data_IF_521683905004
#
_entry.id   IF_521683905004
#
_cell.length_a   1.000
_cell.length_b   1.000
_cell.length_c   1.000
_cell.angle_alpha   90.00
_cell.angle_beta   90.00
_cell.angle_gamma   90.00
#
_symmetry.space_group_name_H-M   'P 1'
#
loop_
_entity.id
_entity.type
_entity.pdbx_description
1 polymer ?
#
# COMPACT_ATOMS: atom_id res chain seq x y z
N UNK A 1 -10.52 -0.28 1.38
CA UNK A 1 -9.62 -1.87 1.35
C UNK A 1 -11.00 -3.04 1.61
N UNK A 2 -12.17 -3.49 2.47
CA UNK A 2 -12.81 -4.09 2.32
C UNK A 2 -13.61 -3.99 0.70
N UNK A 3 -13.96 -2.39 0.33
CA UNK A 3 -14.75 -2.53 -1.02
C UNK A 3 -14.29 -2.85 -2.41
N UNK A 4 -12.86 -2.72 -2.76
CA UNK A 4 -12.41 -3.38 -4.16
C UNK A 4 -12.31 -4.89 -4.01
N UNK A 5 -11.90 -5.56 -2.86
CA UNK A 5 -11.92 -6.96 -2.87
C UNK A 5 -13.29 -7.76 -2.75
N UNK A 6 -14.36 -6.71 -2.08
CA UNK A 6 -15.82 -7.54 -2.60
C UNK A 6 -16.15 -6.63 -3.98
N UNK A 7 -15.57 -6.03 -4.55
CA UNK A 7 -16.50 -5.57 -6.10
C UNK A 7 -15.29 -6.75 -6.84
N UNK A 8 -14.25 -7.20 -6.40
CA UNK A 8 -13.95 -8.30 -7.26
C UNK A 8 -14.38 -9.65 -7.53
N UNK A 9 -15.13 -9.95 -6.11
CA UNK A 9 -15.96 -10.98 -5.94
C UNK A 9 -16.87 -11.21 -6.44
N UNK A 10 -18.02 -9.81 -6.41
CA UNK A 10 -19.19 -9.96 -6.84
C UNK A 10 -19.12 -9.94 -8.18
N UNK A 11 -18.01 -9.21 -9.36
CA UNK A 11 -17.96 -9.65 -10.23
C UNK A 11 -17.43 -11.26 -10.80
N UNK A 12 -16.22 -12.16 -9.94
CA UNK A 12 -16.53 -13.16 -10.24
C UNK A 12 -17.97 -14.56 -10.06
N UNK A 13 -17.91 -13.90 -9.20
CA UNK A 13 -19.79 -14.83 -8.61
C UNK A 13 -20.24 -14.03 -9.90
N UNK A 14 -20.49 -13.05 -10.34
CA UNK A 14 -21.55 -12.67 -11.28
C UNK A 14 -21.09 -13.38 -12.46
N UNK A 15 -19.52 -13.48 -12.69
CA UNK A 15 -19.63 -14.05 -14.16
C UNK A 15 -19.68 -15.48 -13.90
N UNK A 16 -19.43 -16.19 -12.70
CA UNK A 16 -19.84 -17.68 -12.92
C UNK A 16 -21.06 -18.06 -13.02
N UNK A 17 -21.82 -17.34 -12.22
CA UNK A 17 -23.60 -17.39 -12.64
C UNK A 17 -23.92 -17.32 -13.79
N UNK A 18 -23.48 -16.19 -14.41
CA UNK A 18 -23.75 -15.72 -16.17
C UNK A 18 -23.61 -17.11 -17.08
N UNK A 19 -21.94 -17.92 -16.88
CA UNK A 19 -21.18 -19.16 -17.86
C UNK A 19 -21.94 -19.92 -17.00
N UNK A 20 -22.61 -20.72 -16.18
CA UNK A 20 -23.75 -21.74 -15.54
C UNK A 20 -24.73 -21.48 -16.43
N UNK A 21 -25.36 -20.32 -16.90
CA UNK A 21 -26.78 -20.57 -17.56
C UNK A 21 -26.79 -20.77 -19.22
N UNK A 22 -25.36 -20.86 -19.66
CA UNK A 22 -24.95 -21.00 -21.29
C UNK A 22 -24.44 -22.76 -21.41
N UNK A 23 -24.43 -23.18 -20.28
CA UNK A 23 -24.18 -24.85 -20.61
C UNK A 23 -24.17 -25.75 -19.32
N UNK A 24 -23.63 -26.71 -19.45
CA UNK A 24 -23.84 -27.96 -18.24
C UNK A 24 -22.11 -27.91 -18.19
N UNK A 25 -21.39 -26.83 -16.85
CA UNK A 25 -20.35 -26.69 -16.69
C UNK A 25 -19.54 -27.89 -15.59
N UNK A 26 -19.00 -28.95 -16.33
CA UNK A 26 -18.31 -29.66 -15.26
C UNK A 26 -18.13 -29.60 -13.91
N UNK A 27 -18.42 -30.20 -13.34
CA UNK A 27 -18.84 -30.01 -11.85
C UNK A 27 -17.04 -29.18 -11.22
N UNK A 28 -15.86 -29.41 -11.74
CA UNK A 28 -14.52 -29.20 -11.28
C UNK A 28 -14.49 -27.46 -11.82
N UNK A 29 -15.35 -26.80 -13.00
CA UNK A 29 -15.06 -25.62 -13.76
C UNK A 29 -16.01 -24.59 -13.09
N UNK A 30 -17.20 -25.35 -12.08
CA UNK A 30 -18.15 -24.65 -11.62
C UNK A 30 -17.10 -24.26 -10.00
N UNK A 31 -16.67 -25.51 -9.80
CA UNK A 31 -15.14 -25.24 -8.27
C UNK A 31 -14.64 -24.22 -8.00
N UNK A 32 -13.84 -24.73 -9.64
CA UNK A 32 -12.76 -23.47 -9.92
C UNK A 32 -13.00 -22.03 -9.99
N UNK A 33 -14.48 -21.74 -10.58
CA UNK A 33 -14.85 -20.16 -10.95
C UNK A 33 -15.70 -19.56 -9.71
N UNK A 34 -15.48 -20.47 -8.52
CA UNK A 34 -16.23 -19.75 -7.25
C UNK A 34 -14.92 -19.49 -6.25
N UNK A 35 -13.71 -20.68 -6.18
CA UNK A 35 -12.70 -20.59 -5.44
C UNK A 35 -11.80 -19.52 -5.99
N UNK A 36 -11.45 -19.97 -6.96
CA UNK A 36 -10.44 -18.70 -7.24
C UNK A 36 -10.83 -16.96 -7.34
N UNK A 37 -11.66 -16.56 -7.89
CA UNK A 37 -11.89 -15.16 -7.66
C UNK A 37 -12.11 -14.51 -5.85
N UNK A 38 -12.37 -16.07 -4.94
CA UNK A 38 -12.41 -15.71 -3.44
C UNK A 38 -10.98 -15.92 -3.19
N UNK A 39 -10.58 -16.81 -3.18
CA UNK A 39 -9.06 -16.56 -3.00
C UNK A 39 -8.37 -15.10 -3.31
N UNK A 40 -8.82 -14.89 -4.48
CA UNK A 40 -7.76 -13.77 -4.99
C UNK A 40 -8.31 -12.62 -4.63
N UNK A 41 -9.49 -12.34 -4.33
CA UNK A 41 -10.43 -11.29 -4.07
C UNK A 41 -10.08 -11.19 -2.30
N UNK A 42 -9.43 -11.90 -1.59
CA UNK A 42 -9.33 -11.95 -0.35
C UNK A 42 -7.80 -11.60 -0.25
N UNK A 43 -6.75 -11.81 -1.00
CA UNK A 43 -5.65 -12.23 -0.76
C UNK A 43 -4.51 -10.45 -1.83
N UNK A 44 -5.29 -10.58 -2.48
CA UNK A 44 -4.97 -9.31 -3.96
C UNK A 44 -4.52 -7.86 -2.30
N UNK A 45 -5.98 -7.44 -1.77
CA UNK A 45 -6.08 -6.43 -1.60
C UNK A 45 -4.84 -6.53 0.13
N UNK A 46 -5.20 -7.73 0.85
CA UNK A 46 -3.88 -7.83 1.76
C UNK A 46 -2.63 -8.08 1.35
N UNK A 47 -1.99 -8.23 0.17
CA UNK A 47 -0.79 -7.75 -0.61
C UNK A 47 -0.82 -6.48 -1.02
N UNK A 48 -1.44 -5.87 -1.74
CA UNK A 48 -1.42 -4.47 -2.16
C UNK A 48 -1.24 -3.31 -0.89
N UNK A 49 -1.80 -3.82 -0.05
CA UNK A 49 -1.42 -2.98 1.08
C UNK A 49 -0.36 -2.62 1.97
N UNK A 50 0.16 -4.24 1.89
CA UNK A 50 1.57 -4.72 2.99
C UNK A 50 2.65 -3.86 1.78
N UNK A 51 2.53 -4.21 0.77
CA UNK A 51 3.11 -3.48 -0.06
C UNK A 51 3.26 -1.93 -0.23
N UNK A 52 2.32 -1.20 -0.43
CA UNK A 52 2.47 0.34 -0.04
C UNK A 52 2.73 0.65 1.34
N UNK A 53 2.58 -0.41 2.65
CA UNK A 53 3.09 0.68 4.08
C UNK A 53 4.47 0.42 3.71
N UNK A 54 4.74 -0.89 3.35
CA UNK A 54 6.34 -1.16 2.66
C UNK A 54 7.46 -0.24 2.13
N UNK A 55 6.36 0.32 1.30
CA UNK A 55 7.05 1.30 -0.32
C UNK A 55 7.25 2.30 1.27
N UNK A 56 5.89 2.89 1.76
CA UNK A 56 6.16 3.91 2.67
C UNK A 56 7.24 3.95 3.98
N UNK A 57 7.39 2.74 4.25
CA UNK A 57 8.48 2.80 5.76
C UNK A 57 9.76 2.86 4.90
N UNK A 58 10.21 2.21 4.20
CA UNK A 58 11.40 2.86 3.13
C UNK A 58 11.70 3.50 2.72
N UNK A 59 11.01 4.40 1.83
CA UNK A 59 11.06 5.84 1.72
C UNK A 59 11.21 7.10 2.79
N UNK A 60 10.65 6.53 4.35
CA UNK A 60 10.81 7.39 5.55
C UNK A 60 12.52 6.80 5.45
N UNK A 61 12.49 5.27 5.55
CA UNK A 61 14.32 5.05 6.14
C UNK A 61 15.26 5.35 5.38
N UNK A 62 14.68 5.86 4.38
CA UNK A 62 15.71 6.17 3.28
C UNK A 62 16.13 7.96 3.34
N UNK A 63 15.09 8.37 4.31
CA UNK A 63 15.28 9.94 4.31
C UNK A 63 16.16 10.49 5.18
N UNK A 64 15.68 9.21 6.47
CA UNK A 64 16.50 9.31 8.00
C UNK A 64 17.74 9.66 8.12
N UNK A 65 18.57 9.40 7.16
CA UNK A 65 19.92 10.00 7.37
C UNK A 65 20.20 11.08 6.91
N UNK A 66 19.92 11.35 5.94
CA UNK A 66 19.06 13.18 5.52
C UNK A 66 19.00 13.77 6.08
N UNK A 67 18.17 13.88 7.27
CA UNK A 67 17.39 14.39 8.17
C UNK A 67 18.46 14.70 9.06
N UNK A 68 19.31 13.58 9.53
CA UNK A 68 19.87 13.83 10.78
C UNK A 68 21.25 14.87 10.01
N UNK A 69 21.91 14.56 8.46
CA UNK A 69 23.04 15.19 8.19
C UNK A 69 22.55 16.87 7.95
N UNK A 70 21.43 17.27 7.36
CA UNK A 70 20.40 18.56 7.89
C UNK A 70 20.91 18.91 9.35
N UNK A 71 20.15 18.35 10.20
CA UNK A 71 20.66 18.58 11.72
C UNK A 71 22.27 18.88 12.35
N UNK A 72 22.76 18.20 11.40
CA UNK A 72 24.32 18.44 12.38
C UNK A 72 24.90 19.47 11.63
N UNK A 73 24.30 19.61 10.46
CA UNK A 73 25.13 21.41 9.56
C UNK A 73 23.94 22.47 10.34
N UNK A 74 22.76 22.23 10.98
CA UNK A 74 22.10 23.16 11.71
C UNK A 74 22.84 23.47 13.38
N UNK A 75 22.95 22.29 14.13
CA UNK A 75 23.90 22.49 15.32
C UNK A 75 25.45 22.95 15.20
N UNK A 76 26.24 22.63 14.04
CA UNK A 76 27.43 22.99 13.60
C UNK A 76 27.22 24.62 13.08
N UNK A 77 26.44 25.15 13.03
CA UNK A 77 25.93 26.93 12.73
C UNK A 77 25.22 26.97 13.90
N UNK A 78 25.51 26.70 15.36
CA UNK A 78 25.32 26.91 16.22
C UNK A 78 24.31 27.07 17.37
N UNK A 79 22.91 26.40 16.28
CA UNK A 79 21.59 26.83 16.55
C UNK A 79 21.36 25.88 17.53
N UNK A 80 20.31 26.20 18.44
CA UNK A 80 19.77 25.29 19.43
C UNK A 80 18.59 24.01 18.43
N UNK A 81 18.95 22.93 19.08
CA UNK A 81 18.42 22.04 18.97
C UNK A 81 16.88 21.52 18.26
N UNK A 82 16.34 22.25 19.33
CA UNK A 82 14.76 22.88 18.79
C UNK A 82 14.88 23.33 17.88
N UNK A 83 15.12 24.70 17.48
CA UNK A 83 15.19 25.12 16.20
C UNK A 83 15.39 24.42 15.08
N UNK A 84 16.56 23.57 15.23
CA UNK A 84 17.26 22.58 14.17
C UNK A 84 15.94 21.86 13.34
N UNK A 85 15.19 21.23 14.46
CA UNK A 85 14.24 20.27 14.74
C UNK A 85 13.40 20.65 13.57
N UNK A 86 12.84 21.57 13.88
CA UNK A 86 11.36 22.60 13.71
C UNK A 86 12.17 22.93 12.25
N UNK A 87 13.51 23.22 11.33
CA UNK A 87 13.44 23.75 10.54
C UNK A 87 13.77 22.92 9.33
N UNK A 88 14.33 21.68 10.18
CA UNK A 88 14.68 20.33 9.46
C UNK A 88 13.27 19.89 8.82
N UNK A 89 12.09 19.68 10.06
CA UNK A 89 11.31 18.99 9.92
C UNK A 89 10.27 19.91 8.70
N UNK A 90 10.45 21.25 8.67
CA UNK A 90 9.36 21.75 7.16
C UNK A 90 10.68 21.71 5.89
N UNK A 91 11.76 21.44 5.84
CA UNK A 91 12.62 21.40 4.80
C UNK A 91 12.52 19.79 4.25
N UNK A 92 12.38 19.10 5.38
CA UNK A 92 12.47 17.28 4.68
C UNK A 92 10.79 17.31 4.45
N UNK A 93 9.78 18.11 4.83
CA UNK A 93 8.60 18.07 4.01
C UNK A 93 8.58 18.36 2.41
N UNK A 94 9.08 19.29 2.27
CA UNK A 94 9.26 19.57 0.43
C UNK A 94 10.26 18.64 -0.13
N UNK A 95 11.35 18.06 0.13
CA UNK A 95 11.64 17.09 -0.36
C UNK A 95 11.72 15.33 -0.69
N UNK A 96 10.66 15.01 0.76
CA UNK A 96 9.89 14.17 0.49
C UNK A 96 8.66 13.82 1.43
N UNK A 97 7.33 13.87 0.11
CA UNK A 97 6.17 14.22 0.58
C UNK A 97 6.08 12.57 1.33
N UNK A 98 6.32 11.50 1.40
CA UNK A 98 6.21 10.28 1.85
C UNK A 98 6.61 10.53 3.37
N UNK A 99 7.56 11.09 3.83
CA UNK A 99 7.72 11.70 5.47
C UNK A 99 6.28 12.81 5.88
N UNK A 100 5.95 13.07 5.17
CA UNK A 100 5.16 14.33 5.43
C UNK A 100 3.72 13.98 5.89
#
# INVERSE_FOLDING_TARGET
>A
QMAMGIGFLILGVGYAILKSSVGDPSTQQTMMTIIIPGAVGYMAPKYWITRRVETRKEEIQNGFPDALDMLLVCVEAGQSLDQGIIRVAKEIRAGFPALG
#
